data_IF_508418115222
#
_entry.id   IF_508418115222
#
_cell.length_a   1.000
_cell.length_b   1.000
_cell.length_c   1.000
_cell.angle_alpha   90.00
_cell.angle_beta   90.00
_cell.angle_gamma   90.00
#
_symmetry.space_group_name_H-M   'P 1'
#
loop_
_entity.id
_entity.type
_entity.pdbx_description
1 polymer ?
#
# COMPACT_ATOMS: atom_id res chain seq x y z
N UNK A 1 0.53 6.23 9.69
CA UNK A 1 0.17 7.49 10.13
C UNK A 1 0.38 8.48 10.07
N UNK A 2 1.40 9.02 10.22
CA UNK A 2 2.10 10.23 9.62
C UNK A 2 2.13 10.73 8.55
N UNK A 3 2.18 10.57 7.65
CA UNK A 3 1.98 10.53 6.27
C UNK A 3 0.89 10.79 6.11
N UNK A 4 -0.33 10.00 6.23
CA UNK A 4 -1.91 10.45 6.26
C UNK A 4 -2.46 11.74 6.59
N UNK A 5 -1.84 11.58 8.03
CA UNK A 5 -1.95 13.43 9.02
C UNK A 5 -2.01 14.39 8.05
N UNK A 6 -0.95 14.25 7.25
CA UNK A 6 0.00 15.48 6.98
C UNK A 6 -0.88 15.54 5.08
N UNK A 7 -1.40 14.44 4.95
CA UNK A 7 -2.33 14.74 3.37
C UNK A 7 -3.31 14.88 3.95
N UNK A 8 -3.98 15.30 5.01
CA UNK A 8 -5.20 15.71 5.37
C UNK A 8 -5.03 16.75 5.82
N UNK A 9 -4.07 16.95 6.14
CA UNK A 9 -3.43 18.47 6.92
C UNK A 9 -3.37 19.69 5.58
N UNK A 10 -2.63 19.45 4.53
CA UNK A 10 -2.19 19.99 3.32
C UNK A 10 -3.12 19.93 2.52
N UNK A 11 -4.52 19.00 2.40
CA UNK A 11 -5.39 18.79 1.01
C UNK A 11 -6.30 19.28 1.74
N UNK A 12 -6.59 20.37 3.02
CA UNK A 12 -7.49 21.13 3.61
C UNK A 12 -8.32 21.56 2.55
N UNK A 13 -7.96 22.45 1.57
CA UNK A 13 -8.51 23.44 0.84
C UNK A 13 -7.95 23.10 -0.92
N UNK A 14 -7.79 21.71 -1.08
CA UNK A 14 -7.93 21.20 -2.45
C UNK A 14 -9.28 21.85 -3.34
N UNK A 15 -9.44 22.28 -4.27
CA UNK A 15 -10.49 22.20 -5.11
C UNK A 15 -10.58 21.18 -6.00
N UNK A 16 -12.21 20.66 -5.82
CA UNK A 16 -12.28 19.38 -6.91
C UNK A 16 -12.50 18.35 -5.75
N UNK A 17 -13.27 17.95 -4.65
CA UNK A 17 -12.67 17.05 -4.03
C UNK A 17 -13.63 15.99 -3.92
N UNK A 18 -14.01 14.78 -3.68
CA UNK A 18 -14.99 13.95 -3.84
C UNK A 18 -16.01 14.09 -2.31
N UNK A 19 -16.74 14.32 -2.23
CA UNK A 19 -17.92 14.40 -0.84
C UNK A 19 -17.16 13.52 0.21
N UNK A 20 -17.61 13.87 1.18
CA UNK A 20 -16.60 12.93 2.34
C UNK A 20 -15.45 12.77 2.14
N UNK A 21 -14.22 13.37 1.66
CA UNK A 21 -12.80 13.43 2.34
C UNK A 21 -12.39 14.44 3.54
N UNK A 22 -11.33 14.02 4.02
CA UNK A 22 -10.41 14.80 4.52
C UNK A 22 -9.15 14.71 3.99
N UNK A 23 -9.19 16.23 3.30
CA UNK A 23 -8.21 16.88 2.60
C UNK A 23 -8.19 15.75 1.62
N UNK A 24 -6.51 14.88 1.04
CA UNK A 24 -6.70 14.40 -0.14
C UNK A 24 -7.25 12.54 0.54
N UNK A 25 -7.53 12.64 1.67
CA UNK A 25 -8.02 10.74 2.79
C UNK A 25 -9.35 11.00 2.15
N UNK A 26 -9.74 10.19 1.26
CA UNK A 26 -11.22 9.68 1.46
C UNK A 26 -12.03 8.82 2.46
N UNK A 27 -12.60 9.35 3.17
CA UNK A 27 -12.53 8.70 4.17
C UNK A 27 -13.39 7.45 3.86
N UNK A 28 -14.42 7.33 2.80
CA UNK A 28 -15.50 6.21 3.01
C UNK A 28 -14.09 4.83 1.69
N UNK A 29 -12.90 5.69 1.36
CA UNK A 29 -12.44 4.82 0.58
C UNK A 29 -11.23 4.48 1.33
N UNK A 30 -11.03 4.34 2.77
CA UNK A 30 -9.88 4.75 3.43
C UNK A 30 -10.41 2.96 4.44
N UNK A 31 -11.86 3.04 5.09
CA UNK A 31 -12.29 2.55 5.51
C UNK A 31 -12.49 1.14 4.59
N UNK A 32 -13.33 0.89 3.28
CA UNK A 32 -13.25 0.58 2.67
C UNK A 32 -11.87 -0.48 2.36
N UNK A 33 -10.94 -0.02 1.82
CA UNK A 33 -9.46 -0.33 1.77
C UNK A 33 -9.15 -1.19 3.17
N UNK A 34 -9.18 -0.17 3.89
CA UNK A 34 -8.84 -0.82 5.54
C UNK A 34 -9.41 -2.26 5.78
N UNK A 35 -10.79 -2.58 5.28
CA UNK A 35 -11.58 -3.70 5.43
C UNK A 35 -10.99 -4.92 4.77
N UNK A 36 -11.10 -4.41 3.33
CA UNK A 36 -10.37 -5.19 2.60
C UNK A 36 -8.87 -5.96 2.86
N UNK A 37 -8.28 -5.10 2.94
CA UNK A 37 -6.98 -5.37 3.79
C UNK A 37 -6.71 -6.07 4.81
N UNK A 38 -7.92 -5.76 6.19
CA UNK A 38 -7.77 -6.20 7.04
C UNK A 38 -8.00 -8.18 6.84
N UNK A 39 -9.25 -7.92 6.02
CA UNK A 39 -9.67 -9.20 5.62
C UNK A 39 -8.45 -9.72 5.17
N UNK A 40 -7.84 -9.68 4.09
CA UNK A 40 -6.62 -10.25 3.15
C UNK A 40 -5.39 -10.74 3.88
N UNK A 41 -5.03 -9.81 4.77
CA UNK A 41 -3.90 -9.37 5.92
C UNK A 41 -3.55 -11.29 6.40
N UNK A 42 -4.57 -11.78 6.94
CA UNK A 42 -4.08 -13.13 7.57
C UNK A 42 -4.02 -14.30 6.54
N UNK A 43 -4.15 -14.13 5.26
CA UNK A 43 -4.37 -14.88 4.20
C UNK A 43 -2.66 -14.88 3.92
N UNK A 44 -2.00 -13.90 3.65
CA UNK A 44 -0.80 -13.46 3.56
C UNK A 44 0.11 -13.96 4.22
N UNK A 45 -0.02 -13.75 5.21
CA UNK A 45 0.50 -13.89 6.58
C UNK A 45 0.62 -15.34 7.34
N UNK A 46 -0.48 -16.50 6.97
CA UNK A 46 -0.36 -17.80 6.72
C UNK A 46 -0.11 -18.25 5.58
N UNK A 47 0.62 -17.57 4.74
CA UNK A 47 0.76 -18.03 3.07
C UNK A 47 2.75 -18.25 3.63
N UNK A 48 2.95 -17.02 4.21
CA UNK A 48 4.43 -16.54 4.28
C UNK A 48 5.27 -17.47 5.29
N UNK A 49 3.93 -17.81 6.52
CA UNK A 49 4.32 -18.99 7.48
C UNK A 49 4.40 -20.62 6.70
N UNK A 50 3.66 -20.56 5.72
CA UNK A 50 4.14 -22.23 5.40
C UNK A 50 4.78 -22.42 4.77
N UNK A 51 5.51 -21.27 3.97
CA UNK A 51 6.17 -21.13 2.74
C UNK A 51 8.33 -21.65 3.93
N UNK A 52 8.37 -22.66 2.75
CA UNK A 52 9.89 -22.88 3.15
C UNK A 52 10.83 -21.54 3.63
N UNK A 53 11.68 -21.21 4.31
CA UNK A 53 12.35 -20.14 4.52
C UNK A 53 13.41 -19.81 3.03
N UNK A 54 13.68 -20.78 2.26
CA UNK A 54 14.79 -20.77 1.57
C UNK A 54 13.46 -20.45 -0.08
N UNK A 55 12.42 -20.64 -0.07
CA UNK A 55 11.63 -20.11 -0.95
C UNK A 55 11.13 -18.80 -0.95
N UNK A 56 11.00 -18.58 0.55
CA UNK A 56 10.42 -16.80 0.73
C UNK A 56 11.78 -16.55 0.70
N UNK A 57 12.77 -16.72 0.82
CA UNK A 57 14.07 -15.77 0.90
C UNK A 57 14.25 -15.43 -1.08
N UNK A 58 14.18 -16.67 -1.56
CA UNK A 58 14.56 -16.55 -2.91
C UNK A 58 13.29 -16.01 -3.55
N UNK A 59 12.06 -15.55 -3.73
CA UNK A 59 10.91 -14.67 -3.76
C UNK A 59 10.93 -13.53 -3.41
N UNK A 60 11.78 -12.91 -2.73
CA UNK A 60 11.65 -12.00 -1.85
C UNK A 60 12.87 -11.42 -2.77
N UNK A 61 14.05 -12.02 -3.39
CA UNK A 61 14.97 -11.47 -3.93
C UNK A 61 14.41 -11.53 -5.34
N UNK A 62 13.77 -12.18 -6.06
CA UNK A 62 13.04 -11.97 -6.78
C UNK A 62 12.10 -10.78 -7.52
N UNK A 63 11.37 -10.55 -5.90
CA UNK A 63 10.81 -9.36 -6.25
C UNK A 63 11.37 -7.99 -6.28
N UNK A 64 12.70 -8.03 -5.45
CA UNK A 64 13.52 -6.77 -5.63
C UNK A 64 13.97 -6.44 -6.40
N UNK A 65 14.82 -7.66 -7.08
CA UNK A 65 15.23 -7.55 -8.86
C UNK A 65 14.25 -6.97 -9.88
N UNK A 66 13.00 -7.71 -10.09
CA UNK A 66 12.16 -7.12 -10.73
C UNK A 66 11.74 -5.36 -10.32
N UNK A 67 11.49 -5.02 -9.13
CA UNK A 67 11.42 -3.82 -8.36
C UNK A 67 12.75 -2.75 -9.13
N UNK A 68 13.74 -2.95 -8.81
CA UNK A 68 14.92 -2.49 -9.42
C UNK A 68 14.79 -2.10 -10.83
N UNK A 69 14.71 -3.00 -11.49
CA UNK A 69 14.61 -3.23 -13.39
C UNK A 69 13.36 -2.37 -13.22
N UNK A 70 12.33 -2.90 -13.40
CA UNK A 70 11.06 -1.54 -13.03
C UNK A 70 11.15 0.21 -12.97
N UNK A 71 12.13 0.12 -11.56
CA UNK A 71 12.67 2.00 -12.00
C UNK A 71 13.38 1.97 -12.20
N UNK A 72 14.72 1.32 -13.02
CA UNK A 72 15.95 1.70 -13.70
C UNK A 72 14.82 1.75 -15.37
N UNK A 73 13.98 1.21 -15.77
CA UNK A 73 13.33 1.36 -17.19
C UNK A 73 12.24 2.08 -17.20
N UNK A 74 11.76 3.06 -16.00
CA UNK A 74 11.06 4.00 -15.91
C UNK A 74 11.76 5.26 -15.68
N UNK A 75 13.16 5.19 -15.54
CA UNK A 75 14.10 5.97 -15.30
C UNK A 75 15.13 6.42 -16.45
N UNK A 76 14.72 5.82 -17.76
CA UNK A 76 15.23 5.48 -19.09
C UNK A 76 14.03 6.47 -19.62
#
# INVERSE_FOLDING_TARGET
AAAALGFAFFGWDAPGRPPLSLGYVNVPAAVIMGLLTALTAPYGARLAHRLNRKVLRRAFAVYLLLTALSVVLKAL
#
